data_IF_550136448769
#
_entry.id   IF_550136448769
#
_cell.length_a   1.000
_cell.length_b   1.000
_cell.length_c   1.000
_cell.angle_alpha   90.00
_cell.angle_beta   90.00
_cell.angle_gamma   90.00
#
_symmetry.space_group_name_H-M   'P 1'
#
loop_
_entity.id
_entity.type
_entity.pdbx_description
1 polymer ?
#
# COMPACT_ATOMS: atom_id res chain seq x y z
N UNK A 1 19.76 -11.97 -5.94
CA UNK A 1 19.11 -12.86 -5.57
C UNK A 1 19.66 -14.36 -6.01
N UNK A 2 20.19 -15.27 -4.77
CA UNK A 2 20.72 -16.89 -5.22
C UNK A 2 20.19 -18.14 -4.71
N UNK A 3 20.32 -19.01 -5.32
CA UNK A 3 19.80 -20.42 -4.55
C UNK A 3 20.88 -21.13 -5.08
N UNK A 4 20.98 -21.99 -3.44
CA UNK A 4 22.27 -23.21 -3.60
C UNK A 4 21.05 -24.26 -4.00
N UNK A 5 21.22 -25.20 -5.06
CA UNK A 5 20.84 -26.45 -5.12
C UNK A 5 21.29 -27.27 -5.18
N UNK A 6 21.46 -28.65 -4.59
CA UNK A 6 21.75 -30.01 -5.07
C UNK A 6 20.76 -30.72 -4.74
N UNK A 7 20.80 -31.70 -5.77
CA UNK A 7 20.17 -33.26 -5.95
C UNK A 7 18.36 -32.54 -6.09
N UNK A 8 18.73 -31.60 -7.11
CA UNK A 8 17.16 -31.19 -7.32
C UNK A 8 16.60 -30.96 -6.24
N UNK A 9 17.43 -30.30 -5.05
CA UNK A 9 16.49 -29.46 -3.65
C UNK A 9 17.27 -28.85 -3.27
N UNK A 10 16.14 -27.66 -3.43
CA UNK A 10 17.15 -26.04 -2.62
C UNK A 10 17.40 -26.35 -1.01
N UNK A 11 19.04 -25.87 -0.89
CA UNK A 11 19.23 -26.05 0.74
C UNK A 11 19.64 -24.77 1.24
N UNK A 12 19.59 -23.50 0.11
CA UNK A 12 19.60 -22.42 1.22
C UNK A 12 19.72 -21.38 -0.10
N UNK A 13 18.74 -20.03 0.38
CA UNK A 13 18.22 -19.09 -0.19
C UNK A 13 19.14 -18.16 -0.46
N UNK A 14 20.00 -17.45 -0.69
CA UNK A 14 21.28 -16.40 -0.85
C UNK A 14 20.59 -15.20 -1.21
N UNK A 15 20.25 -14.25 0.03
CA UNK A 15 19.86 -12.71 -0.12
C UNK A 15 21.30 -12.09 -1.13
N UNK A 16 22.18 -11.98 -0.06
CA UNK A 16 23.50 -11.43 -0.07
C UNK A 16 24.79 -12.17 -0.66
N UNK A 17 25.38 -11.87 -1.46
CA UNK A 17 26.79 -12.02 -1.78
C UNK A 17 27.60 -12.59 -0.26
N UNK A 18 28.18 -13.98 -0.23
CA UNK A 18 28.54 -14.45 1.42
C UNK A 18 29.85 -15.48 0.64
N UNK A 19 31.03 -15.85 1.89
CA UNK A 19 31.44 -16.88 1.63
C UNK A 19 30.46 -18.12 0.76
N UNK A 20 31.27 -19.34 0.71
CA UNK A 20 30.38 -20.14 0.87
C UNK A 20 31.25 -21.88 0.73
N UNK A 21 30.77 -23.18 1.47
CA UNK A 21 31.59 -24.05 1.15
C UNK A 21 30.81 -24.96 0.51
N UNK A 22 31.21 -25.34 -0.63
CA UNK A 22 30.74 -26.75 -1.39
C UNK A 22 31.86 -27.58 -2.04
N UNK A 23 30.92 -28.82 -1.90
CA UNK A 23 31.43 -29.51 -2.10
C UNK A 23 32.73 -29.88 -1.58
N UNK A 24 33.08 -29.10 -0.16
CA UNK A 24 34.57 -28.98 0.57
C UNK A 24 35.29 -28.47 -0.24
N UNK A 25 34.73 -26.94 -1.60
CA UNK A 25 35.54 -26.37 -1.64
C UNK A 25 35.12 -24.76 -1.19
N UNK A 26 36.17 -23.89 -0.92
CA UNK A 26 36.24 -22.51 -0.13
C UNK A 26 35.66 -21.76 -1.45
N UNK A 27 34.52 -21.19 -1.45
CA UNK A 27 34.33 -20.14 -2.57
C UNK A 27 34.03 -18.89 -2.06
N UNK A 28 34.32 -17.47 -2.37
CA UNK A 28 34.83 -16.40 -1.95
C UNK A 28 33.36 -15.76 -2.82
N UNK A 29 32.83 -14.64 -1.65
CA UNK A 29 32.08 -13.77 -2.20
C UNK A 29 31.91 -13.55 -3.14
N UNK A 30 33.10 -13.41 -3.99
CA UNK A 30 33.20 -12.72 -5.10
C UNK A 30 32.32 -13.38 -6.49
N UNK A 31 32.43 -14.41 -6.47
CA UNK A 31 31.53 -15.68 -7.55
C UNK A 31 30.48 -15.69 -7.94
N UNK A 32 29.60 -14.59 -6.99
CA UNK A 32 28.35 -14.11 -7.08
C UNK A 32 28.06 -12.51 -7.99
N UNK A 33 29.63 -11.75 -8.16
CA UNK A 33 29.73 -10.86 -8.84
C UNK A 33 30.17 -11.07 -10.04
N UNK A 34 31.58 -11.57 -9.68
CA UNK A 34 32.60 -11.90 -11.37
C UNK A 34 31.96 -13.20 -12.12
N UNK A 35 31.61 -14.35 -11.56
CA UNK A 35 31.11 -15.63 -11.87
C UNK A 35 29.75 -15.28 -13.29
N UNK A 36 29.94 -15.94 -14.37
CA UNK A 36 28.95 -16.01 -15.16
C UNK A 36 27.84 -16.92 -14.72
N UNK A 37 26.31 -16.98 -15.13
CA UNK A 37 25.59 -17.88 -15.09
C UNK A 37 26.14 -19.45 -14.80
N UNK A 38 26.41 -19.85 -16.28
CA UNK A 38 26.61 -20.88 -16.33
C UNK A 38 28.26 -21.94 -14.99
N UNK A 39 28.49 -20.61 -15.06
CA UNK A 39 30.02 -20.94 -13.63
C UNK A 39 29.50 -21.24 -12.58
N UNK A 40 28.36 -20.05 -12.17
CA UNK A 40 27.50 -20.07 -11.22
C UNK A 40 26.86 -21.52 -11.09
N UNK A 41 26.06 -21.75 -12.17
CA UNK A 41 25.04 -23.44 -12.33
C UNK A 41 25.94 -24.31 -12.21
N UNK A 42 27.26 -24.67 -12.60
CA UNK A 42 27.97 -25.51 -12.64
C UNK A 42 28.49 -26.38 -10.86
N UNK A 43 28.18 -24.82 -9.72
CA UNK A 43 28.15 -25.34 -8.64
C UNK A 43 27.06 -25.29 -7.99
N UNK A 44 25.93 -25.61 -8.82
CA UNK A 44 24.59 -25.38 -7.93
C UNK A 44 23.95 -24.37 -7.52
N UNK A 45 24.41 -22.97 -7.96
CA UNK A 45 23.97 -21.55 -7.67
C UNK A 45 23.20 -21.35 -9.11
N UNK A 46 21.96 -20.80 -7.99
CA UNK A 46 20.60 -20.69 -9.09
C UNK A 46 20.12 -19.03 -9.25
N UNK A 47 20.24 -18.74 -10.04
CA UNK A 47 19.39 -17.23 -10.02
C UNK A 47 17.99 -17.34 -9.05
N UNK A 48 17.39 -16.85 -8.31
CA UNK A 48 16.28 -16.61 -7.78
C UNK A 48 15.24 -14.91 -8.47
N UNK A 49 14.10 -15.18 -8.60
CA UNK A 49 13.07 -14.43 -9.38
C UNK A 49 12.50 -14.50 -7.94
N UNK A 50 12.17 -13.24 -7.15
CA UNK A 50 11.44 -13.13 -5.59
C UNK A 50 9.56 -13.31 -6.29
N UNK A 51 9.08 -13.82 -5.76
CA UNK A 51 7.77 -13.87 -5.62
C UNK A 51 7.08 -12.04 -5.87
N UNK A 52 5.94 -11.79 -6.66
CA UNK A 52 5.27 -10.72 -6.55
C UNK A 52 4.76 -10.10 -5.08
N UNK A 53 5.29 -9.51 -4.51
CA UNK A 53 4.70 -9.27 -3.37
C UNK A 53 3.58 -8.45 -3.31
N UNK A 54 1.87 -8.74 -2.63
CA UNK A 54 1.32 -8.10 -2.37
C UNK A 54 1.12 -6.76 -2.07
N UNK A 55 0.16 -5.69 -2.06
CA UNK A 55 0.25 -4.18 -1.45
C UNK A 55 0.15 -4.50 -0.14
N UNK A 56 1.40 -4.16 1.31
CA UNK A 56 0.85 -3.94 1.91
C UNK A 56 0.12 -3.07 2.99
N UNK A 57 -0.16 -2.03 1.76
CA UNK A 57 -1.36 -1.51 2.49
C UNK A 57 -2.61 -2.46 2.76
N UNK A 58 -3.15 -3.26 2.30
CA UNK A 58 -4.41 -4.47 1.95
C UNK A 58 -4.17 -5.55 2.25
N UNK A 59 -2.75 -6.29 2.32
CA UNK A 59 -2.59 -7.18 2.52
C UNK A 59 -1.61 -7.77 3.40
N UNK A 60 -1.61 -8.84 4.26
CA UNK A 60 -0.49 -8.95 5.31
C UNK A 60 0.39 -10.11 4.13
N UNK A 61 1.23 -9.98 4.15
CA UNK A 61 2.13 -11.38 3.02
C UNK A 61 3.15 -12.00 4.27
N UNK A 62 2.00 -13.14 3.95
CA UNK A 62 3.49 -14.95 4.74
C UNK A 62 3.60 -15.18 4.12
N UNK A 63 5.27 -15.52 3.90
CA UNK A 63 5.92 -16.84 3.46
C UNK A 63 6.31 -16.88 2.30
N UNK A 64 7.04 -16.68 1.91
CA UNK A 64 7.60 -16.63 0.03
C UNK A 64 8.06 -18.19 0.27
N UNK A 65 7.51 -19.16 -0.90
CA UNK A 65 7.96 -20.45 -1.19
C UNK A 65 8.69 -20.46 -2.57
N UNK A 66 9.71 -21.30 -2.77
CA UNK A 66 10.68 -21.26 -3.08
C UNK A 66 10.51 -22.76 -4.02
N UNK A 67 10.55 -22.50 -5.74
CA UNK A 67 10.57 -23.73 -5.97
C UNK A 67 11.74 -23.60 -7.53
N UNK A 68 11.87 -24.86 -8.05
CA UNK A 68 13.09 -25.05 -9.05
C UNK A 68 12.74 -24.82 -10.52
N UNK A 69 12.37 -23.81 -11.04
CA UNK A 69 11.90 -23.65 -12.36
C UNK A 69 11.73 -25.09 -13.26
N UNK A 70 10.74 -25.38 -13.97
CA UNK A 70 11.05 -26.24 -14.91
C UNK A 70 11.90 -26.59 -15.95
N UNK A 71 12.58 -25.58 -16.29
CA UNK A 71 13.99 -25.84 -16.78
C UNK A 71 14.76 -25.82 -16.19
N UNK A 72 15.10 -26.05 -15.13
CA UNK A 72 16.01 -26.32 -14.04
C UNK A 72 17.25 -25.25 -14.21
N UNK A 73 16.67 -23.88 -14.36
CA UNK A 73 18.25 -23.08 -14.65
C UNK A 73 17.75 -21.89 -13.56
N UNK A 74 16.36 -21.44 -13.10
CA UNK A 74 16.12 -20.51 -11.77
C UNK A 74 15.51 -20.59 -11.09
N UNK A 75 15.68 -20.54 -9.42
CA UNK A 75 14.11 -20.86 -8.76
C UNK A 75 13.37 -19.24 -8.52
N UNK A 76 12.00 -19.50 -8.62
CA UNK A 76 11.39 -19.20 -8.60
C UNK A 76 10.27 -19.03 -7.22
N UNK A 77 10.13 -17.87 -6.77
CA UNK A 77 9.54 -17.58 -4.98
C UNK A 77 7.97 -17.25 -5.61
N UNK A 78 7.17 -17.59 -5.00
CA UNK A 78 5.67 -17.59 -4.86
C UNK A 78 5.36 -17.27 -3.65
N UNK A 79 4.30 -16.22 -3.65
CA UNK A 79 3.75 -15.59 -2.25
C UNK A 79 2.53 -16.44 -2.02
N UNK A 80 2.69 -17.76 -1.03
CA UNK A 80 1.38 -18.81 -0.95
C UNK A 80 0.05 -18.22 0.17
N UNK A 81 0.79 -17.14 0.70
CA UNK A 81 -0.51 -17.15 1.45
C UNK A 81 -0.72 -15.32 1.88
N UNK A 82 -1.36 -14.73 1.33
CA UNK A 82 -1.73 -13.58 1.49
C UNK A 82 -3.15 -13.57 2.06
N UNK A 83 -3.57 -12.90 3.38
CA UNK A 83 -4.22 -12.77 4.38
C UNK A 83 -4.85 -11.07 4.06
N UNK A 84 -5.88 -10.83 3.46
CA UNK A 84 -6.45 -9.75 3.67
C UNK A 84 -6.59 -9.26 4.75
N UNK A 85 -5.83 -7.98 5.17
CA UNK A 85 -6.52 -6.97 6.44
C UNK A 85 -7.79 -7.12 6.69
N UNK A 86 -8.68 -6.80 7.66
CA UNK A 86 -9.85 -6.34 8.04
C UNK A 86 -10.37 -4.87 7.08
N UNK A 87 -11.37 -5.01 6.38
CA UNK A 87 -12.34 -4.01 6.25
C UNK A 87 -12.72 -3.39 7.27
N UNK A 88 -13.09 -3.85 8.55
CA UNK A 88 -14.29 -3.79 9.57
C UNK A 88 -13.11 -3.48 10.43
N UNK A 89 -13.58 -2.36 11.96
CA UNK A 89 -12.79 -2.36 13.29
C UNK A 89 -13.04 -3.43 13.81
N UNK A 90 -12.16 -4.56 14.09
CA UNK A 90 -12.00 -5.79 15.26
C UNK A 90 -11.41 -5.40 16.58
N UNK A 91 -12.21 -6.17 17.56
CA UNK A 91 -11.71 -5.95 19.03
C UNK A 91 -10.14 -6.77 19.37
N UNK A 92 -9.34 -6.08 19.82
CA UNK A 92 -8.41 -6.92 20.40
C UNK A 92 -8.35 -7.74 21.51
N UNK A 93 -7.24 -8.57 20.98
CA UNK A 93 -7.27 -9.83 22.29
C UNK A 93 -6.03 -10.15 22.31
N UNK A 94 -5.66 -10.40 24.18
CA UNK A 94 -4.58 -10.60 24.56
C UNK A 94 -3.98 -12.16 24.15
N UNK A 95 -3.09 -12.34 24.09
CA UNK A 95 -2.10 -13.81 24.06
C UNK A 95 -3.16 -15.24 24.42
N UNK A 96 -3.48 -14.85 25.11
CA UNK A 96 -4.84 -15.69 26.46
C UNK A 96 -5.99 -15.85 25.52
N UNK A 97 -6.12 -14.70 24.42
CA UNK A 97 -7.27 -14.98 23.84
C UNK A 97 -9.10 -13.78 24.89
N UNK A 98 -8.29 -13.34 26.33
CA UNK A 98 -9.40 -12.53 26.73
C UNK A 98 -9.26 -10.97 26.20
N UNK A 99 -10.17 -10.20 26.36
CA UNK A 99 -10.44 -8.69 25.98
C UNK A 99 -9.11 -7.97 26.05
N UNK A 100 -8.51 -7.31 25.12
CA UNK A 100 -7.44 -6.11 25.54
C UNK A 100 -8.21 -4.91 26.13
N UNK A 101 -7.99 -4.40 26.98
CA UNK A 101 -8.44 -3.54 27.85
C UNK A 101 -7.18 -2.05 27.84
N UNK A 102 -7.90 -0.58 27.57
CA UNK A 102 -6.92 0.51 27.44
C UNK A 102 -6.92 0.87 29.52
N UNK A 103 -6.22 1.88 29.54
CA UNK A 103 -5.99 1.98 30.94
C UNK A 103 -7.52 2.48 31.83
N UNK A 104 -8.59 2.58 30.73
CA UNK A 104 -9.62 3.19 31.68
C UNK A 104 -10.53 1.67 31.37
N UNK A 105 -10.04 0.58 31.19
CA UNK A 105 -11.24 -0.45 31.09
C UNK A 105 -12.22 -0.32 29.49
N UNK A 106 -11.83 0.07 29.06
CA UNK A 106 -12.61 0.21 27.89
C UNK A 106 -11.85 -0.99 26.65
N UNK A 107 -12.46 -1.93 25.97
CA UNK A 107 -12.77 -2.81 25.06
C UNK A 107 -11.22 -2.22 23.88
N UNK A 108 -9.94 -2.31 24.07
CA UNK A 108 -9.26 -1.77 22.68
C UNK A 108 -9.89 -2.37 21.68
N UNK A 109 -10.28 -1.20 20.23
CA UNK A 109 -10.61 -1.38 18.91
C UNK A 109 -9.30 -1.22 17.68
N UNK A 110 -8.90 -2.20 17.10
CA UNK A 110 -8.31 -2.33 16.28
C UNK A 110 -9.37 -1.42 14.81
N UNK A 111 -8.78 -0.51 14.05
CA UNK A 111 -9.31 0.04 13.15
C UNK A 111 -9.24 -0.75 11.94
N UNK A 112 -10.52 -1.31 11.34
CA UNK A 112 -10.16 -1.31 9.78
C UNK A 112 -10.23 -0.91 8.66
N UNK A 113 -9.64 -1.01 7.75
CA UNK A 113 -9.15 -0.53 5.94
C UNK A 113 -10.04 0.82 6.72
N UNK A 114 -11.44 0.66 6.48
CA UNK A 114 -12.75 1.80 6.02
C UNK A 114 -12.62 2.74 7.26
N UNK A 115 -12.56 2.23 8.42
CA UNK A 115 -12.23 3.43 9.19
C UNK A 115 -11.10 4.10 9.07
N UNK A 116 -9.95 3.46 9.02
CA UNK A 116 -8.50 4.43 8.66
C UNK A 116 -9.07 5.19 7.52
N UNK A 117 -9.72 4.66 6.17
CA UNK A 117 -9.64 5.47 5.03
C UNK A 117 -10.67 6.91 5.08
N UNK A 118 -11.81 6.47 6.03
CA UNK A 118 -12.66 7.54 6.44
C UNK A 118 -11.91 8.41 7.06
N UNK A 119 -11.12 8.38 8.23
CA UNK A 119 -10.34 9.46 9.10
C UNK A 119 -9.40 9.90 8.12
N UNK A 120 -8.78 9.62 7.13
CA UNK A 120 -8.21 10.17 6.31
C UNK A 120 -8.75 10.55 5.29
N UNK A 121 -10.13 10.76 4.62
CA UNK A 121 -11.16 11.59 4.14
C UNK A 121 -11.15 12.87 5.27
N UNK A 122 -11.58 12.46 6.29
CA UNK A 122 -12.42 13.23 6.80
C UNK A 122 -10.70 14.54 7.45
N UNK A 123 -9.75 14.27 7.75
CA UNK A 123 -8.29 14.55 7.76
C UNK A 123 -8.19 15.61 6.36
N UNK A 124 -7.90 15.60 5.08
CA UNK A 124 -8.72 16.03 3.80
C UNK A 124 -9.49 16.86 3.33
N UNK A 125 -10.25 16.90 4.28
CA UNK A 125 -12.02 17.84 4.16
C UNK A 125 -11.50 18.68 5.17
N UNK A 126 -11.10 18.70 6.22
CA UNK A 126 -10.49 19.69 7.17
C UNK A 126 -9.65 20.50 7.13
N UNK A 127 -8.42 19.97 6.45
CA UNK A 127 -7.45 20.55 6.02
C UNK A 127 -8.45 21.73 4.82
N UNK A 128 -8.81 21.47 3.81
CA UNK A 128 -9.05 22.07 2.66
C UNK A 128 -10.34 23.02 3.17
N UNK A 129 -10.90 23.19 4.53
CA UNK A 129 -12.28 23.88 4.94
C UNK A 129 -11.45 25.05 6.16
N UNK A 130 -10.68 23.97 6.59
CA UNK A 130 -9.71 25.11 8.17
C UNK A 130 -9.42 26.57 7.96
N UNK A 131 -9.00 26.41 6.10
CA UNK A 131 -8.24 27.87 5.83
C UNK A 131 -9.18 28.86 5.63
N UNK A 132 -10.39 28.85 5.58
CA UNK A 132 -11.84 29.76 5.03
C UNK A 132 -12.17 29.74 6.53
N UNK A 133 -12.11 29.30 8.22
CA UNK A 133 -12.49 29.83 9.08
C UNK A 133 -12.63 30.73 9.39
N UNK A 134 -11.68 31.63 9.53
CA UNK A 134 -11.39 33.30 9.44
C UNK A 134 -12.94 34.19 8.91
N UNK A 135 -13.35 33.50 7.37
CA UNK A 135 -14.01 34.03 6.70
C UNK A 135 -15.53 34.02 7.75
N UNK A 136 -15.98 32.67 7.82
CA UNK A 136 -16.97 32.21 8.77
C UNK A 136 -16.71 32.85 10.04
N UNK A 137 -15.75 33.33 10.93
CA UNK A 137 -15.88 33.87 12.30
C UNK A 137 -16.00 35.44 11.64
N UNK A 138 -15.54 35.80 10.57
CA UNK A 138 -15.58 37.40 9.89
C UNK A 138 -17.42 37.76 9.78
N UNK A 139 -18.30 36.56 8.88
CA UNK A 139 -19.16 36.60 9.08
C UNK A 139 -20.39 36.59 10.25
N UNK A 140 -20.27 35.72 11.32
CA UNK A 140 -20.39 36.02 12.55
C UNK A 140 -20.04 37.45 13.55
N UNK A 141 -19.34 37.68 13.60
CA UNK A 141 -18.55 38.91 14.46
C UNK A 141 -18.95 40.41 13.83
N UNK A 142 -19.03 40.12 12.21
CA UNK A 142 -19.31 41.09 11.25
C UNK A 142 -19.94 41.72 10.85
N UNK A 143 -20.70 40.45 10.06
CA UNK A 143 -21.71 40.45 9.24
C UNK A 143 -21.61 40.53 7.69
N UNK A 144 -20.10 40.30 7.85
CA UNK A 144 -19.78 40.65 6.61
C UNK A 144 -19.48 39.09 5.35
N UNK A 145 -20.46 39.12 4.30
CA UNK A 145 -20.99 37.97 3.28
C UNK A 145 -19.45 37.27 3.03
N UNK A 146 -19.88 35.84 3.28
CA UNK A 146 -18.51 35.01 2.29
C UNK A 146 -18.49 34.83 1.08
N UNK A 147 -17.50 35.55 0.44
CA UNK A 147 -17.89 35.00 -0.93
C UNK A 147 -18.27 33.66 -1.48
N UNK A 148 -19.30 33.73 -2.58
CA UNK A 148 -19.97 32.99 -3.18
C UNK A 148 -19.15 31.87 -3.89
N UNK A 149 -17.63 32.12 -4.67
CA UNK A 149 -16.90 30.99 -4.62
C UNK A 149 -16.07 30.34 -3.55
N UNK A 150 -15.76 30.95 -2.62
CA UNK A 150 -15.41 30.27 -1.09
C UNK A 150 -16.66 29.16 -0.63
N UNK A 151 -17.87 29.84 -0.93
CA UNK A 151 -19.63 29.60 -0.44
C UNK A 151 -19.53 27.40 -1.44
N UNK A 152 -19.24 27.98 -2.37
CA UNK A 152 -19.46 26.93 -3.71
C UNK A 152 -17.99 26.09 -3.57
N UNK A 153 -17.03 26.55 -3.25
CA UNK A 153 -15.32 25.64 -3.03
C UNK A 153 -16.04 24.67 -1.72
N UNK A 154 -16.37 25.20 -0.77
CA UNK A 154 -16.92 24.44 0.43
C UNK A 154 -18.20 23.46 0.75
N UNK A 155 -19.13 24.03 -0.40
CA UNK A 155 -19.95 22.72 -0.66
C UNK A 155 -19.45 21.67 -1.61
N UNK A 156 -18.76 21.85 -2.31
CA UNK A 156 -17.85 20.70 -3.31
C UNK A 156 -17.11 20.24 -2.33
N UNK A 157 -16.30 20.67 -1.61
CA UNK A 157 -15.47 19.73 -0.73
C UNK A 157 -16.28 19.21 0.29
N UNK A 158 -17.27 19.65 0.59
CA UNK A 158 -18.77 18.49 1.77
C UNK A 158 -19.08 17.54 1.08
N UNK A 159 -19.25 17.68 -0.75
CA UNK A 159 -20.07 16.83 -1.49
C UNK A 159 -18.95 15.74 -1.78
N UNK A 160 -17.45 15.94 -2.15
CA UNK A 160 -16.53 15.28 -1.92
C UNK A 160 -16.35 14.15 -1.17
N UNK A 161 -15.92 14.88 -0.25
CA UNK A 161 -16.20 14.13 1.29
C UNK A 161 -17.31 13.04 1.43
N UNK A 162 -18.54 13.18 1.34
CA UNK A 162 -19.34 12.68 1.63
C UNK A 162 -19.40 11.46 0.64
N UNK A 163 -19.31 11.82 -0.88
CA UNK A 163 -19.36 10.73 -2.31
C UNK A 163 -17.85 9.51 -1.60
N UNK A 164 -17.12 10.17 -1.23
CA UNK A 164 -15.73 9.12 -0.96
C UNK A 164 -16.39 8.30 -0.08
N UNK A 165 -16.46 8.74 1.27
CA UNK A 165 -17.04 7.75 2.70
C UNK A 165 -18.25 7.03 1.92
N UNK A 166 -19.03 7.32 1.15
CA UNK A 166 -20.40 5.82 1.01
C UNK A 166 -19.89 5.22 0.10
N UNK A 167 -18.58 6.05 -0.79
CA UNK A 167 -17.72 4.78 -1.77
C UNK A 167 -17.16 3.78 -0.48
N UNK A 168 -16.42 4.21 0.26
CA UNK A 168 -15.16 3.39 1.12
C UNK A 168 -16.67 2.62 2.20
N UNK A 169 -18.03 3.07 2.36
CA UNK A 169 -18.63 1.64 3.12
C UNK A 169 -19.43 0.70 2.32
N UNK A 170 -19.62 1.80 0.82
CA UNK A 170 -20.29 0.49 -0.37
C UNK A 170 -19.14 -0.96 -0.20
N UNK A 171 -18.10 -0.64 -0.13
CA UNK A 171 -16.74 -1.54 -0.25
C UNK A 171 -16.79 -2.88 0.82
N UNK A 172 -17.21 -3.62 0.10
CA UNK A 172 -18.41 -5.28 0.95
C UNK A 172 -16.60 -6.29 0.55
N UNK A 173 -15.75 -5.89 -0.55
CA UNK A 173 -14.94 -6.85 -0.17
C UNK A 173 -13.35 -5.78 -0.58
N UNK A 174 -11.67 -6.56 -0.51
CA UNK A 174 -11.09 -6.15 -0.54
C UNK A 174 -10.60 -5.51 -1.68
N UNK A 175 -10.95 -6.32 -3.06
CA UNK A 175 -10.93 -6.10 -3.86
C UNK A 175 -11.78 -4.57 -4.87
N UNK A 176 -12.79 -4.28 -3.78
CA UNK A 176 -13.63 -3.40 -4.48
C UNK A 176 -13.01 -1.99 -3.72
N UNK A 177 -12.29 -2.41 -2.27
CA UNK A 177 -11.78 -0.98 -1.54
C UNK A 177 -10.41 -0.75 -2.25
N UNK A 178 -9.40 -1.82 -2.65
CA UNK A 178 -8.41 -1.54 -3.48
C UNK A 178 -8.83 -0.65 -4.80
N UNK A 179 -10.23 -0.95 -5.63
CA UNK A 179 -10.37 -0.67 -6.76
C UNK A 179 -10.82 1.19 -7.00
N UNK A 180 -10.92 1.80 -5.45
CA UNK A 180 -11.81 3.18 -5.18
C UNK A 180 -10.27 3.80 -4.01
N UNK A 181 -8.73 3.09 -4.37
CA UNK A 181 -7.59 3.57 -3.93
C UNK A 181 -6.71 3.46 -5.00
N UNK A 182 -7.26 2.93 -6.22
CA UNK A 182 -6.17 2.80 -7.37
C UNK A 182 -6.67 3.51 -8.46
N UNK A 183 -5.51 4.55 -9.14
CA UNK A 183 -6.38 5.50 -10.36
C UNK A 183 -5.82 4.39 -11.64
N UNK A 184 -6.81 4.56 -12.78
CA UNK A 184 -6.49 3.72 -13.88
C UNK A 184 -5.91 4.85 -14.91
N UNK A 185 -5.25 3.97 -15.54
CA UNK A 185 -3.96 4.55 -16.52
C UNK A 185 -4.33 4.08 -18.00
N UNK A 186 -4.37 5.37 -19.13
CA UNK A 186 -4.39 4.97 -20.41
C UNK A 186 -2.62 4.71 -20.81
N UNK A 187 -2.37 3.78 -22.03
CA UNK A 187 -1.14 3.47 -21.92
C UNK A 187 -0.86 3.57 -23.67
N UNK A 188 0.41 3.39 -24.25
CA UNK A 188 0.30 3.60 -25.39
C UNK A 188 0.98 1.83 -25.84
N UNK A 189 1.07 1.83 -27.18
CA UNK A 189 1.26 0.46 -27.56
C UNK A 189 2.44 -0.38 -27.22
N UNK A 190 3.39 0.21 -26.46
CA UNK A 190 4.51 -0.01 -25.84
C UNK A 190 4.10 -0.23 -24.36
N UNK A 191 3.06 -0.10 -23.87
CA UNK A 191 2.90 -0.27 -22.29
C UNK A 191 3.11 1.13 -21.57
N UNK A 192 3.42 1.85 -21.82
CA UNK A 192 4.08 2.90 -21.24
C UNK A 192 2.78 4.04 -20.92
N UNK A 193 2.67 4.75 -19.67
CA UNK A 193 1.05 5.86 -19.25
C UNK A 193 1.53 6.47 -19.42
N UNK A 194 0.62 7.17 -20.47
CA UNK A 194 0.21 8.38 -21.57
C UNK A 194 -0.76 9.14 -21.02
N UNK A 195 -1.16 8.85 -19.72
CA UNK A 195 -2.58 9.73 -19.25
C UNK A 195 -2.81 8.72 -17.81
N UNK A 196 -3.64 9.99 -17.14
CA UNK A 196 -4.63 8.88 -16.00
C UNK A 196 -6.04 9.38 -16.82
N UNK A 197 -6.40 7.88 -17.11
CA UNK A 197 -8.02 7.47 -17.07
C UNK A 197 -9.04 7.98 -16.16
N UNK A 198 -9.03 7.46 -14.88
CA UNK A 198 -9.70 7.93 -13.89
C UNK A 198 -9.32 7.86 -13.01
N UNK A 199 -9.22 9.00 -12.20
CA UNK A 199 -8.41 9.36 -10.24
C UNK A 199 -9.59 8.43 -9.47
N UNK A 200 -8.39 7.98 -8.49
CA UNK A 200 -8.74 6.70 -7.66
C UNK A 200 -9.66 7.65 -6.79
N UNK A 201 -11.18 6.79 -6.17
CA UNK A 201 -12.63 7.82 -5.86
C UNK A 201 -11.57 8.25 -4.33
N UNK A 202 -10.78 7.88 -3.74
CA UNK A 202 -10.73 8.28 -2.81
C UNK A 202 -9.91 9.71 -2.70
N UNK A 203 -9.43 9.89 -3.90
CA UNK A 203 -8.16 11.01 -4.39
C UNK A 203 -9.64 12.27 -5.18
N UNK A 204 -10.47 12.17 -5.39
CA UNK A 204 -11.83 12.72 -6.13
C UNK A 204 -11.98 13.68 -5.31
N UNK A 205 -11.48 14.98 -5.13
CA UNK A 205 -11.37 16.29 -4.53
C UNK A 205 -11.50 16.84 -5.56
N UNK A 206 -12.23 18.35 -4.92
CA UNK A 206 -12.50 19.77 -6.05
C UNK A 206 -10.76 20.19 -6.07
N UNK A 207 -10.40 20.90 -7.27
CA UNK A 207 -9.02 21.18 -7.60
C UNK A 207 -8.81 22.23 -6.10
N UNK A 208 -7.76 23.02 -5.76
CA UNK A 208 -7.31 23.70 -4.91
C UNK A 208 -7.97 24.92 -5.12
N UNK A 209 -8.52 25.93 -4.13
CA UNK A 209 -9.00 27.31 -4.35
C UNK A 209 -7.78 27.85 -3.84
N UNK A 210 -7.11 28.85 -4.93
CA UNK A 210 -6.60 30.09 -4.11
C UNK A 210 -7.07 31.59 -3.95
N UNK A 211 -6.91 31.29 -2.18
CA UNK A 211 -7.29 32.48 -1.44
C UNK A 211 -6.53 33.43 -1.53
N UNK A 212 -5.55 33.33 -1.90
CA UNK A 212 -4.47 34.87 -2.38
C UNK A 212 -5.40 35.87 -2.32
N UNK A 213 -5.99 35.78 -3.51
CA UNK A 213 -6.60 37.40 -3.69
C UNK A 213 -7.89 38.10 -2.28
N UNK A 214 -7.80 37.23 -1.01
CA UNK A 214 -8.79 37.64 -0.06
C UNK A 214 -7.68 38.16 1.51
N UNK A 215 -6.36 38.07 0.75
CA UNK A 215 -5.49 38.75 2.21
C UNK A 215 -4.83 40.22 1.88
N UNK A 216 -5.59 40.54 0.79
CA UNK A 216 -5.56 42.18 0.56
C UNK A 216 -6.61 42.96 1.23
#
# INVERSE_FOLDING_TARGET
MWAYVTDNTIQEIIRFPKPMVIDGVKHPRQIFTSWTAAEKKAIGILPVTPGTKLDDRYYISNNETYAIASDGNSVVGTITKAKNKSLTDTNAVNEDGSKALDEKGNQVVIPGLRTIAKQKADTTAYSMLSRFSWLVERKITADVAIPSEVTTFMANVRAAHKSICDSIDACNSMSKFVAIHTDEYNYDSDGKITSVKTIAKVNDWPDDYDIKSYYR
#
